data_IF_988005410875
#
_entry.id   IF_988005410875
#
_cell.length_a   1.000
_cell.length_b   1.000
_cell.length_c   1.000
_cell.angle_alpha   90.00
_cell.angle_beta   90.00
_cell.angle_gamma   90.00
#
_symmetry.space_group_name_H-M   'P 1'
#
loop_
_entity.id
_entity.type
_entity.pdbx_description
1 polymer ?
#
# COMPACT_ATOMS: atom_id res chain seq x y z
N UNK A 1 -20.87 8.17 -42.18
CA UNK A 1 -20.30 8.21 -40.43
C UNK A 1 -19.62 7.50 -40.74
N UNK A 2 -18.29 7.89 -40.35
CA UNK A 2 -16.61 7.49 -40.74
C UNK A 2 -16.61 6.37 -40.04
N UNK A 3 -15.60 5.44 -40.26
CA UNK A 3 -14.55 4.62 -39.33
C UNK A 3 -14.44 4.98 -37.85
N UNK A 4 -14.16 6.00 -37.80
CA UNK A 4 -13.73 6.57 -36.05
C UNK A 4 -14.61 6.55 -34.98
N UNK A 5 -15.81 6.64 -35.82
CA UNK A 5 -16.83 6.68 -34.63
C UNK A 5 -16.76 4.83 -33.69
N UNK A 6 -16.64 4.17 -34.43
CA UNK A 6 -16.90 2.70 -34.38
C UNK A 6 -15.43 2.17 -33.49
N UNK A 7 -14.40 2.81 -33.76
CA UNK A 7 -13.27 2.70 -32.71
C UNK A 7 -13.36 3.19 -31.32
N UNK A 8 -14.55 4.20 -30.97
CA UNK A 8 -15.15 4.61 -29.45
C UNK A 8 -15.49 3.95 -28.75
N UNK A 9 -16.17 2.90 -28.88
CA UNK A 9 -16.88 2.27 -28.24
C UNK A 9 -16.70 0.98 -27.62
N UNK A 10 -15.32 0.22 -27.94
CA UNK A 10 -14.96 -0.50 -27.24
C UNK A 10 -14.11 -0.39 -26.26
N UNK A 11 -14.22 0.54 -25.41
CA UNK A 11 -13.69 0.97 -24.22
C UNK A 11 -14.18 -0.26 -23.07
N UNK A 12 -13.84 -1.41 -22.98
CA UNK A 12 -13.99 -2.59 -21.85
C UNK A 12 -14.19 -1.58 -20.41
N UNK A 13 -15.53 -1.66 -20.19
CA UNK A 13 -15.34 -1.27 -18.38
C UNK A 13 -14.30 -1.87 -17.93
N UNK A 14 -13.05 -1.08 -17.63
CA UNK A 14 -12.36 -1.91 -16.22
C UNK A 14 -12.95 -2.43 -15.49
N UNK A 15 -12.59 -3.80 -15.00
CA UNK A 15 -13.35 -4.29 -13.84
C UNK A 15 -12.87 -3.85 -12.61
N UNK A 16 -13.57 -3.42 -11.66
CA UNK A 16 -13.41 -2.86 -10.29
C UNK A 16 -12.59 -3.92 -9.42
N UNK A 17 -12.05 -3.07 -8.35
CA UNK A 17 -11.18 -4.13 -7.56
C UNK A 17 -12.21 -5.39 -7.38
N UNK A 18 -13.02 -4.90 -6.81
CA UNK A 18 -14.34 -5.30 -6.14
C UNK A 18 -15.18 -6.47 -6.76
N UNK A 19 -14.74 -6.18 -8.28
CA UNK A 19 -15.35 -7.47 -9.31
C UNK A 19 -14.10 -8.39 -9.47
N UNK A 20 -12.61 -7.88 -9.81
CA UNK A 20 -11.16 -8.65 -9.45
C UNK A 20 -11.59 -9.57 -8.62
N UNK A 21 -11.96 -9.38 -7.37
CA UNK A 21 -11.48 -9.98 -6.10
C UNK A 21 -12.84 -11.16 -5.99
N UNK A 22 -13.88 -10.45 -6.39
CA UNK A 22 -15.45 -11.56 -6.59
C UNK A 22 -15.18 -12.56 -7.72
N UNK A 23 -14.46 -12.52 -8.74
CA UNK A 23 -14.12 -13.23 -9.82
C UNK A 23 -13.16 -14.27 -9.03
N UNK A 24 -11.80 -13.68 -8.63
CA UNK A 24 -10.82 -14.78 -8.10
C UNK A 24 -10.88 -15.66 -6.75
N UNK A 25 -11.91 -15.14 -5.31
CA UNK A 25 -12.87 -16.00 -4.94
C UNK A 25 -13.60 -16.93 -5.48
N UNK A 26 -14.90 -16.74 -6.17
CA UNK A 26 -15.09 -17.64 -7.29
C UNK A 26 -14.38 -18.94 -8.14
N UNK A 27 -13.50 -18.24 -8.75
CA UNK A 27 -12.39 -19.10 -9.18
C UNK A 27 -12.14 -19.79 -8.29
N UNK A 28 -11.27 -19.49 -7.54
CA UNK A 28 -10.42 -20.41 -6.31
C UNK A 28 -11.65 -21.44 -5.50
N UNK A 29 -12.94 -21.19 -5.12
CA UNK A 29 -14.26 -22.23 -4.76
C UNK A 29 -13.86 -23.15 -5.98
N UNK A 30 -14.20 -22.74 -6.91
CA UNK A 30 -14.49 -24.35 -8.28
C UNK A 30 -13.33 -24.66 -8.58
N UNK A 31 -12.12 -24.19 -7.99
CA UNK A 31 -10.77 -24.97 -8.13
C UNK A 31 -10.60 -26.08 -6.86
N UNK A 32 -10.62 -25.63 -5.73
CA UNK A 32 -10.62 -26.34 -4.38
C UNK A 32 -12.13 -27.24 -4.51
N UNK A 33 -13.10 -27.08 -5.38
CA UNK A 33 -14.19 -28.52 -5.07
C UNK A 33 -13.63 -29.17 -6.12
N UNK A 34 -12.99 -29.30 -7.55
CA UNK A 34 -12.54 -29.78 -8.38
C UNK A 34 -11.06 -30.33 -7.53
N UNK A 35 -10.19 -29.90 -7.09
CA UNK A 35 -9.28 -30.46 -6.44
C UNK A 35 -9.70 -31.36 -4.90
N UNK A 36 -10.64 -31.56 -4.58
CA UNK A 36 -11.22 -32.29 -3.33
C UNK A 36 -11.58 -33.51 -3.95
N UNK A 37 -12.73 -33.24 -5.09
CA UNK A 37 -12.93 -34.21 -5.95
C UNK A 37 -12.32 -35.07 -6.59
N UNK A 38 -10.72 -34.75 -6.91
CA UNK A 38 -9.63 -35.06 -7.59
C UNK A 38 -9.24 -36.04 -6.28
N UNK A 39 -8.98 -35.74 -5.05
CA UNK A 39 -8.61 -36.77 -3.88
C UNK A 39 -7.31 -36.26 -3.63
N UNK A 40 -6.93 -34.54 -3.79
CA UNK A 40 -5.64 -34.50 -3.27
C UNK A 40 -5.67 -34.08 -2.15
N UNK A 41 -4.77 -34.44 -0.89
CA UNK A 41 -5.43 -34.38 0.54
C UNK A 41 -4.31 -33.11 0.67
N UNK A 42 -5.19 -32.69 1.90
CA UNK A 42 -5.27 -31.41 2.57
C UNK A 42 -6.34 -30.40 1.56
N UNK A 43 -6.79 -30.88 0.54
CA UNK A 43 -7.73 -29.37 0.00
C UNK A 43 -9.24 -30.55 0.31
N UNK A 44 -10.14 -29.49 1.43
CA UNK A 44 -11.34 -29.81 1.24
C UNK A 44 -12.24 -28.62 0.27
N UNK A 45 -13.57 -29.44 -0.94
CA UNK A 45 -14.15 -28.14 -1.41
C UNK A 45 -14.78 -27.25 -0.93
N UNK A 46 -14.65 -25.97 -1.06
CA UNK A 46 -15.33 -24.74 -0.87
C UNK A 46 -16.85 -24.80 -0.97
N UNK A 47 -17.52 -24.39 0.05
CA UNK A 47 -19.08 -25.08 -0.03
C UNK A 47 -19.74 -23.62 -0.77
N UNK A 48 -21.32 -23.42 -0.86
CA UNK A 48 -21.78 -22.08 -1.37
C UNK A 48 -21.67 -21.07 -0.01
N UNK A 49 -22.03 -21.52 1.18
CA UNK A 49 -21.81 -20.79 2.39
C UNK A 49 -20.41 -20.56 2.76
N UNK A 50 -19.14 -21.06 2.72
CA UNK A 50 -17.82 -20.50 2.52
C UNK A 50 -17.82 -19.19 0.99
N UNK A 51 -18.27 -19.70 0.33
CA UNK A 51 -18.29 -18.32 -0.69
C UNK A 51 -18.80 -17.18 -0.17
N UNK A 52 -20.30 -17.49 0.16
CA UNK A 52 -21.18 -16.37 0.40
C UNK A 52 -20.37 -15.44 2.10
N UNK A 53 -19.95 -16.36 2.89
CA UNK A 53 -19.69 -15.64 4.07
C UNK A 53 -17.93 -15.19 3.71
N UNK A 54 -17.40 -15.57 2.86
CA UNK A 54 -15.55 -15.59 2.80
C UNK A 54 -15.66 -13.70 3.33
N UNK A 55 -16.52 -12.64 2.36
CA UNK A 55 -16.42 -11.56 1.99
C UNK A 55 -16.51 -10.65 3.40
N UNK A 56 -17.19 -11.53 4.23
CA UNK A 56 -17.85 -10.83 5.16
C UNK A 56 -16.65 -11.28 6.69
N UNK A 57 -16.14 -12.73 6.45
CA UNK A 57 -14.46 -12.65 7.67
C UNK A 57 -13.96 -11.93 6.86
N UNK A 58 -13.81 -11.90 5.71
CA UNK A 58 -12.30 -11.26 5.17
C UNK A 58 -12.42 -9.50 5.69
N UNK A 59 -13.78 -9.00 5.70
CA UNK A 59 -13.81 -7.92 6.17
C UNK A 59 -13.55 -7.64 7.84
N UNK A 60 -13.75 -8.89 8.53
CA UNK A 60 -13.73 -8.78 10.05
C UNK A 60 -12.25 -9.04 10.26
N UNK A 61 -11.89 -10.04 9.72
CA UNK A 61 -10.42 -9.88 9.25
C UNK A 61 -9.18 -8.38 9.52
N UNK A 62 -10.06 -7.90 8.37
CA UNK A 62 -9.47 -6.60 8.17
C UNK A 62 -9.45 -5.42 9.18
N UNK A 63 -10.65 -5.73 9.94
CA UNK A 63 -11.04 -4.59 10.96
C UNK A 63 -9.84 -3.72 11.71
N UNK A 64 -8.91 -4.31 12.49
CA UNK A 64 -7.86 -3.42 12.63
C UNK A 64 -7.04 -2.26 11.66
N UNK A 65 -7.00 -3.35 10.94
CA UNK A 65 -6.54 -2.33 9.60
C UNK A 65 -7.30 -1.06 9.32
N UNK A 66 -8.70 -1.66 8.72
CA UNK A 66 -9.67 -0.22 8.86
C UNK A 66 -9.65 0.71 9.56
N UNK A 67 -9.42 -0.14 10.89
CA UNK A 67 -10.00 1.16 12.44
C UNK A 67 -8.28 1.98 12.25
N UNK A 68 -7.18 1.66 11.78
CA UNK A 68 -6.30 2.53 12.28
C UNK A 68 -6.15 3.41 11.03
N UNK A 69 -6.91 2.96 9.83
CA UNK A 69 -6.39 4.01 8.39
C UNK A 69 -7.47 5.03 8.78
N UNK A 70 -8.43 4.65 9.25
CA UNK A 70 -9.64 5.72 9.64
C UNK A 70 -9.21 7.08 10.90
N UNK A 71 -8.49 6.70 11.86
CA UNK A 71 -7.89 6.79 12.87
C UNK A 71 -6.63 7.68 12.16
N UNK A 72 -5.77 7.42 11.48
CA UNK A 72 -4.93 7.87 10.63
C UNK A 72 -5.52 9.30 9.92
N UNK A 73 -6.25 8.72 8.75
CA UNK A 73 -6.85 9.55 8.36
C UNK A 73 -7.28 11.03 9.13
N UNK A 74 -8.53 11.08 10.05
CA UNK A 74 -8.78 11.96 10.84
C UNK A 74 -7.35 12.98 11.50
N UNK A 75 -6.62 11.87 12.20
CA UNK A 75 -4.93 12.61 12.50
C UNK A 75 -4.16 13.15 11.48
N UNK A 76 -4.77 13.12 10.45
CA UNK A 76 -4.01 13.46 9.46
C UNK A 76 -4.97 14.93 8.55
N UNK A 77 -6.07 15.04 8.89
CA UNK A 77 -7.18 16.03 8.93
C UNK A 77 -6.76 16.81 10.35
N UNK A 78 -7.17 16.66 10.86
CA UNK A 78 -6.44 17.76 11.90
C UNK A 78 -4.83 18.45 11.92
N UNK A 79 -3.97 17.85 10.87
CA UNK A 79 -2.87 17.86 10.82
C UNK A 79 -2.69 18.90 9.60
N UNK A 80 -3.50 18.77 8.68
CA UNK A 80 -3.62 19.82 8.12
C UNK A 80 -4.88 20.91 7.91
N UNK A 81 -5.91 20.95 8.90
CA UNK A 81 -6.28 22.11 9.22
C UNK A 81 -5.67 23.01 10.46
N UNK A 82 -4.53 22.23 11.27
CA UNK A 82 -3.87 23.41 11.93
C UNK A 82 -2.79 24.16 11.36
N UNK A 83 -2.80 23.89 9.82
CA UNK A 83 -1.48 24.63 9.08
C UNK A 83 -0.30 23.88 9.49
N UNK A 84 -0.24 22.64 10.63
CA UNK A 84 1.19 22.28 10.89
C UNK A 84 2.35 21.91 10.27
N UNK A 85 1.80 21.49 8.97
CA UNK A 85 2.03 20.76 7.83
C UNK A 85 2.70 22.13 6.66
N UNK A 86 2.20 22.84 6.68
CA UNK A 86 2.62 24.04 5.37
C UNK A 86 3.67 24.90 6.22
N UNK A 87 2.97 25.39 7.66
CA UNK A 87 4.56 25.38 8.17
C UNK A 87 5.85 25.03 8.72
N UNK A 88 5.53 23.81 8.56
CA UNK A 88 6.92 22.80 8.82
C UNK A 88 7.37 22.85 7.35
N UNK A 89 6.98 23.00 6.42
CA UNK A 89 7.75 23.23 4.80
C UNK A 89 8.02 24.34 4.87
N UNK A 90 7.54 25.22 5.16
CA UNK A 90 8.04 26.82 4.92
C UNK A 90 8.67 26.99 6.10
N UNK A 91 8.98 26.62 6.90
CA UNK A 91 10.61 26.37 7.61
C UNK A 91 11.63 25.64 7.39
N UNK A 92 11.11 24.70 6.42
CA UNK A 92 12.33 23.47 6.00
C UNK A 92 12.85 24.31 4.76
N UNK A 93 11.90 24.70 3.80
CA UNK A 93 12.17 26.13 2.76
C UNK A 93 13.38 26.97 3.20
N UNK A 94 12.47 27.90 4.16
CA UNK A 94 13.59 28.70 4.91
C UNK A 94 14.81 28.72 5.11
N UNK A 95 15.15 27.57 5.95
CA UNK A 95 16.26 26.81 6.73
C UNK A 95 17.01 26.48 4.99
N UNK A 96 16.48 25.76 4.17
CA UNK A 96 17.47 25.58 2.75
C UNK A 96 18.14 26.38 1.99
N UNK A 97 17.97 27.75 2.39
CA UNK A 97 19.14 28.97 2.16
C UNK A 97 18.81 28.96 0.19
N UNK A 98 17.82 28.88 -0.39
CA UNK A 98 17.64 28.67 -1.76
C UNK A 98 18.01 27.54 -2.72
N UNK A 99 18.32 26.59 -1.63
CA UNK A 99 18.77 24.56 -2.45
C UNK A 99 17.24 23.86 -1.95
N UNK A 100 16.39 24.38 -2.36
CA UNK A 100 14.76 23.54 -2.24
C UNK A 100 15.22 22.06 -2.96
N UNK A 101 16.41 22.26 -3.83
CA UNK A 101 16.41 20.77 -4.52
C UNK A 101 17.13 19.44 -3.34
N UNK A 102 17.27 20.11 -2.21
CA UNK A 102 17.59 18.99 -1.14
C UNK A 102 16.09 18.61 -0.49
N UNK A 103 15.10 19.34 -0.55
CA UNK A 103 14.02 18.92 0.03
C UNK A 103 13.63 17.47 -0.46
N UNK A 104 13.59 17.65 -1.68
CA UNK A 104 13.30 15.93 -2.25
C UNK A 104 13.83 14.86 -1.61
N UNK A 105 15.14 14.55 -1.53
CA UNK A 105 15.90 13.60 -0.62
C UNK A 105 15.53 13.51 0.74
N UNK A 106 15.37 14.19 1.48
CA UNK A 106 15.25 14.62 2.91
C UNK A 106 13.26 13.94 3.23
N UNK A 107 12.42 14.55 2.12
CA UNK A 107 11.07 13.99 1.87
C UNK A 107 11.08 12.40 2.09
N UNK A 108 11.87 12.19 0.86
CA UNK A 108 12.13 10.78 0.21
C UNK A 108 12.70 9.92 1.39
N UNK A 109 13.49 10.60 2.64
CA UNK A 109 14.23 9.37 3.08
C UNK A 109 13.07 9.52 4.29
N UNK A 110 12.25 10.58 4.91
CA UNK A 110 11.65 10.67 5.46
C UNK A 110 10.04 9.24 5.35
N UNK A 111 9.91 9.53 4.00
CA UNK A 111 8.59 8.40 3.76
C UNK A 111 9.56 7.15 3.93
N UNK A 112 11.05 6.73 3.05
CA UNK A 112 11.31 5.70 3.16
C UNK A 112 11.21 5.13 4.28
N UNK A 113 11.88 5.77 5.46
CA UNK A 113 11.69 5.69 7.33
C UNK A 113 10.05 4.69 7.15
N UNK A 114 9.00 5.32 6.65
CA UNK A 114 7.54 5.21 7.44
C UNK A 114 7.47 3.90 6.46
N UNK A 115 8.16 3.69 5.06
CA UNK A 115 7.49 2.86 4.34
C UNK A 115 8.18 1.55 4.85
N UNK A 116 9.39 1.59 5.13
CA UNK A 116 10.48 0.34 5.55
C UNK A 116 10.02 -0.51 7.22
N UNK A 117 9.73 0.78 7.85
CA UNK A 117 9.32 0.13 9.41
C UNK A 117 7.27 0.19 9.37
N UNK A 118 6.51 1.01 9.16
CA UNK A 118 4.83 0.52 8.91
C UNK A 118 4.50 0.04 7.91
N UNK A 119 5.02 -0.25 6.78
CA UNK A 119 4.81 -0.36 5.18
C UNK A 119 3.46 0.63 4.59
N UNK A 120 4.17 1.78 4.79
CA UNK A 120 2.88 2.74 4.41
C UNK A 120 2.65 3.02 3.15
N UNK A 121 2.68 2.18 1.83
CA UNK A 121 2.79 2.77 0.94
C UNK A 121 1.35 2.80 0.53
N UNK A 122 0.52 1.96 1.04
CA UNK A 122 -0.94 2.25 0.61
C UNK A 122 -1.80 3.59 1.17
N UNK A 123 -1.30 3.94 2.36
CA UNK A 123 -1.79 4.75 3.09
C UNK A 123 -0.98 6.37 3.22
N UNK A 124 -0.43 6.43 1.57
CA UNK A 124 0.08 7.12 1.20
C UNK A 124 -0.53 8.10 0.46
N UNK A 125 -2.16 7.97 -0.06
CA UNK A 125 -2.74 8.37 -0.52
C UNK A 125 -3.21 10.13 -0.35
N UNK A 126 -3.43 10.22 1.40
CA UNK A 126 -3.60 11.55 1.36
C UNK A 126 -2.50 12.61 1.53
N UNK A 127 -1.53 12.00 1.66
CA UNK A 127 0.16 13.06 1.53
C UNK A 127 0.44 13.40 0.11
N UNK A 128 -0.18 12.17 -1.08
CA UNK A 128 0.18 12.63 -2.29
C UNK A 128 -0.32 14.24 -2.65
N UNK A 129 -1.63 14.33 -2.41
CA UNK A 129 -2.63 15.74 -2.13
C UNK A 129 -1.77 16.53 -1.51
N UNK A 130 -1.29 16.39 -0.36
CA UNK A 130 -1.00 17.39 0.61
C UNK A 130 0.74 17.85 0.75
N UNK A 131 1.24 16.88 0.05
CA UNK A 131 2.98 17.01 -0.38
C UNK A 131 3.03 18.05 -1.46
N UNK A 132 1.70 17.52 -2.56
CA UNK A 132 2.18 18.07 -3.69
C UNK A 132 1.61 19.60 -4.03
N UNK A 133 0.41 19.56 -3.18
CA UNK A 133 0.30 21.11 -2.75
C UNK A 133 1.63 22.25 -1.77
N UNK A 134 2.31 21.38 -1.26
CA UNK A 134 3.25 22.02 -0.42
C UNK A 134 4.62 22.42 -0.89
N UNK A 135 5.05 21.21 -2.13
CA UNK A 135 5.88 21.37 -2.87
C UNK A 135 5.53 22.42 -4.35
N UNK A 136 4.75 22.55 -4.58
CA UNK A 136 4.23 23.73 -5.34
C UNK A 136 4.05 24.92 -4.99
N UNK A 137 4.20 25.34 -3.63
CA UNK A 137 4.38 26.36 -2.41
C UNK A 137 5.80 26.67 -2.19
N UNK A 138 6.42 25.63 -2.60
CA UNK A 138 7.88 25.47 -2.48
C UNK A 138 8.86 25.89 -3.39
N UNK A 139 8.23 25.90 -5.00
CA UNK A 139 8.13 26.31 -6.39
C UNK A 139 8.79 25.08 -7.22
N UNK A 140 8.27 23.34 -6.82
CA UNK A 140 7.90 22.38 -7.45
C UNK A 140 7.02 22.16 -8.41
N UNK A 141 6.90 21.15 -9.38
CA UNK A 141 5.52 20.99 -9.95
C UNK A 141 5.16 19.52 -8.67
N UNK A 142 3.13 19.73 -8.92
CA UNK A 142 2.88 18.44 -7.95
C UNK A 142 3.04 17.15 -8.42
N UNK A 143 3.65 16.74 -9.67
CA UNK A 143 4.28 15.60 -9.88
C UNK A 143 5.56 15.61 -8.60
N UNK A 144 6.65 16.01 -8.85
CA UNK A 144 7.79 16.26 -8.04
C UNK A 144 7.52 15.26 -6.40
N UNK A 145 6.08 16.59 -6.35
CA UNK A 145 5.04 16.35 -5.18
C UNK A 145 5.31 14.97 -4.69
N UNK A 146 4.33 14.65 -5.86
CA UNK A 146 3.63 13.31 -5.95
C UNK A 146 4.60 12.17 -5.48
N UNK A 147 5.48 11.84 -7.04
CA UNK A 147 6.52 11.55 -7.26
C UNK A 147 7.31 10.69 -5.51
N UNK A 148 8.11 12.09 -4.91
CA UNK A 148 8.65 11.83 -3.93
C UNK A 148 8.13 11.44 -2.90
N UNK A 149 6.73 11.45 -2.53
CA UNK A 149 6.14 10.31 -1.45
C UNK A 149 6.18 9.11 -1.93
N UNK A 150 5.95 8.89 -3.23
CA UNK A 150 5.63 7.39 -3.90
C UNK A 150 6.86 6.62 -4.00
N UNK A 151 7.89 7.23 -4.33
CA UNK A 151 9.01 6.65 -4.50
C UNK A 151 9.98 7.13 -2.82
N UNK A 152 9.59 7.61 -2.22
CA UNK A 152 9.91 7.39 -0.60
C UNK A 152 9.71 6.12 -0.35
N UNK A 153 8.25 6.13 0.00
CA UNK A 153 7.34 4.88 0.95
C UNK A 153 7.84 4.39 0.16
N UNK A 154 7.42 4.03 -1.30
CA UNK A 154 7.89 2.31 -2.09
C UNK A 154 9.19 1.97 -1.82
N UNK A 155 9.91 2.63 -1.82
CA UNK A 155 11.66 2.15 -1.37
C UNK A 155 11.86 1.63 -0.13
N UNK A 156 10.88 2.33 0.75
CA UNK A 156 10.98 2.18 2.06
C UNK A 156 10.45 0.41 1.97
N UNK A 157 9.36 0.45 1.46
CA UNK A 157 8.26 -0.78 1.56
C UNK A 157 9.41 -2.25 0.63
N UNK A 158 9.59 -1.31 -0.38
CA UNK A 158 10.93 -2.65 -0.66
C UNK A 158 12.10 -3.21 0.41
N UNK A 159 12.37 -2.40 1.06
CA UNK A 159 13.48 -2.52 2.30
C UNK A 159 12.57 -3.52 3.46
N UNK A 160 11.66 -3.02 3.46
CA UNK A 160 10.90 -4.15 5.16
C UNK A 160 11.35 -4.43 5.94
N UNK A 161 11.90 -3.55 6.94
CA UNK A 161 13.17 -3.55 7.59
C UNK A 161 12.16 -4.75 8.76
N UNK A 162 11.23 -4.15 9.16
CA UNK A 162 10.15 -4.34 10.34
C UNK A 162 8.80 -4.34 9.72
N UNK A 163 8.98 -4.44 8.42
CA UNK A 163 7.42 -3.87 8.18
C UNK A 163 6.26 -4.95 8.63
N UNK A 164 5.06 -4.98 8.99
CA UNK A 164 4.12 -5.91 9.91
C UNK A 164 3.67 -6.59 8.46
N UNK A 165 3.22 -5.90 7.36
CA UNK A 165 2.33 -6.30 6.48
C UNK A 165 3.28 -7.18 6.10
N UNK A 166 4.09 -6.91 5.58
CA UNK A 166 5.18 -7.49 3.98
C UNK A 166 6.19 -8.53 4.84
N UNK A 167 6.50 -8.10 5.73
CA UNK A 167 7.03 -9.57 6.88
C UNK A 167 6.33 -9.95 8.18
N UNK A 168 5.27 -9.52 8.18
CA UNK A 168 4.29 -10.51 8.98
C UNK A 168 3.82 -11.71 8.50
N UNK A 169 3.43 -11.33 6.79
CA UNK A 169 2.97 -12.41 6.27
C UNK A 169 3.93 -13.83 5.51
N UNK A 170 5.15 -13.12 5.71
CA UNK A 170 6.27 -13.81 5.01
C UNK A 170 6.70 -14.91 6.54
N UNK A 171 6.73 -14.22 7.41
CA UNK A 171 7.00 -14.57 9.12
C UNK A 171 6.05 -16.27 9.05
N UNK A 172 4.27 -15.31 9.27
CA UNK A 172 3.72 -16.57 8.92
C UNK A 172 3.74 -17.62 7.91
N UNK A 173 4.11 -16.96 6.80
CA UNK A 173 3.96 -18.42 5.90
C UNK A 173 5.36 -19.68 6.07
N UNK A 174 6.37 -18.74 6.90
CA UNK A 174 7.47 -19.76 7.31
C UNK A 174 7.08 -20.74 8.10
N UNK A 175 6.39 -20.24 9.11
CA UNK A 175 5.75 -20.71 10.41
C UNK A 175 4.95 -21.92 10.25
N UNK A 176 4.49 -21.92 9.22
CA UNK A 176 3.42 -23.02 8.82
C UNK A 176 4.36 -24.63 8.45
N UNK A 177 5.58 -24.02 7.35
CA UNK A 177 6.26 -24.67 7.00
C UNK A 177 7.05 -25.05 7.89
N UNK A 178 7.55 -24.70 9.73
CA UNK A 178 8.16 -25.05 10.10
C UNK A 178 9.68 -25.23 10.16
N UNK A 179 10.02 -23.93 8.89
CA UNK A 179 11.08 -23.16 8.83
C UNK A 179 11.45 -22.33 10.57
N UNK A 180 12.55 -22.31 11.06
CA UNK A 180 13.27 -22.18 12.27
C UNK A 180 13.22 -20.72 11.41
N UNK A 181 12.56 -19.15 12.21
CA UNK A 181 12.60 -17.87 11.83
C UNK A 181 13.70 -17.20 12.94
N UNK A 182 14.69 -16.57 11.95
CA UNK A 182 15.88 -15.97 12.50
C UNK A 182 15.46 -14.27 11.95
N UNK A 183 14.63 -13.37 13.11
CA UNK A 183 14.43 -12.28 13.00
C UNK A 183 15.71 -10.94 12.75
N UNK A 184 17.07 -11.83 13.33
CA UNK A 184 18.26 -10.44 12.49
C UNK A 184 18.56 -10.94 11.48
N UNK A 185 18.46 -12.12 10.61
CA UNK A 185 18.55 -12.04 8.99
C UNK A 185 17.25 -11.85 8.32
N UNK A 186 16.27 -11.30 8.62
CA UNK A 186 15.08 -10.72 8.26
C UNK A 186 15.30 -9.35 8.47
N UNK A 187 15.67 -8.68 9.59
CA UNK A 187 15.62 -7.31 9.71
C UNK A 187 17.15 -6.81 8.62
N UNK A 188 17.95 -7.73 8.92
CA UNK A 188 19.46 -7.62 8.28
C UNK A 188 19.21 -7.37 6.54
N UNK A 189 18.47 -8.58 5.78
CA UNK A 189 17.90 -8.77 4.60
C UNK A 189 17.32 -6.87 4.43
N UNK A 190 16.16 -6.79 5.11
CA UNK A 190 16.07 -5.43 5.29
C UNK A 190 16.80 -4.10 4.73
N UNK A 191 17.58 -4.21 5.87
CA UNK A 191 18.46 -3.19 6.10
C UNK A 191 19.33 -3.39 4.83
N UNK A 192 19.24 -3.89 4.53
CA UNK A 192 20.29 -4.35 2.68
C UNK A 192 19.90 -3.49 1.83
N UNK A 193 18.52 -4.13 1.42
CA UNK A 193 17.36 -4.01 0.34
C UNK A 193 17.21 -2.58 0.75
N UNK A 194 17.11 -2.05 2.17
CA UNK A 194 16.75 -0.54 1.99
C UNK A 194 17.63 0.82 1.77
N UNK A 195 18.95 0.06 2.03
CA UNK A 195 19.94 1.21 1.94
C UNK A 195 20.65 1.18 0.19
#
# INVERSE_FOLDING_TARGET
>A
MTEKEKAKSRKRKALSSFSILLIILIVLAIITVIMGASGVEGVTGATLADVTTAPVRGFTDALPVCLFVLILGGFLGITAETGALDAGIAALVRKLHGNELLLIPILMFLFSICGTTYGMCEETVPFYLLLAATMVAAGFDSMVGAATVLLGAGTGVLGSTVNPFAVGAAVDALSTSGIAINQATIIGLGCVLWL
#
